data_IF_729417444812
#
_entry.id   IF_729417444812
#
_cell.length_a   1.000
_cell.length_b   1.000
_cell.length_c   1.000
_cell.angle_alpha   90.00
_cell.angle_beta   90.00
_cell.angle_gamma   90.00
#
_symmetry.space_group_name_H-M   'P 1'
#
loop_
_entity.id
_entity.type
_entity.pdbx_description
1 polymer ?
#
# COMPACT_ATOMS: atom_id res chain seq x y z
N UNK A 1 14.09 21.87 15.30
CA UNK A 1 13.07 21.10 14.84
C UNK A 1 12.38 22.94 15.25
N UNK A 2 12.28 23.89 14.30
CA UNK A 2 11.71 25.25 14.22
C UNK A 2 10.53 25.10 13.07
N UNK A 3 9.42 25.78 13.99
CA UNK A 3 7.99 26.14 13.49
C UNK A 3 7.90 26.99 12.09
N UNK A 4 9.36 26.96 11.63
CA UNK A 4 8.93 27.91 10.00
C UNK A 4 8.78 27.15 8.88
N UNK A 5 8.78 26.03 8.92
CA UNK A 5 8.62 25.36 7.51
C UNK A 5 7.35 24.88 7.62
N UNK A 6 6.53 24.73 8.33
CA UNK A 6 4.85 24.44 8.21
C UNK A 6 4.06 25.66 7.84
N UNK A 7 4.54 26.76 7.41
CA UNK A 7 4.03 27.76 7.31
C UNK A 7 3.64 28.28 6.01
N UNK A 8 4.72 27.85 5.07
CA UNK A 8 4.73 27.79 3.86
C UNK A 8 3.55 26.99 2.88
N UNK A 9 2.46 26.38 4.09
CA UNK A 9 1.39 25.15 3.59
C UNK A 9 0.59 25.94 4.39
N UNK A 10 -0.51 26.95 4.10
CA UNK A 10 -1.71 27.02 4.77
C UNK A 10 -2.74 26.47 5.68
N UNK A 11 -3.20 25.28 4.38
CA UNK A 11 -4.02 24.30 4.51
C UNK A 11 -3.39 23.61 5.67
N UNK A 12 -2.88 22.94 5.37
CA UNK A 12 -1.94 22.20 6.15
C UNK A 12 -1.65 22.52 7.33
N UNK A 13 -1.38 23.65 7.88
CA UNK A 13 -1.55 24.45 9.56
C UNK A 13 -3.29 24.62 9.51
N UNK A 14 -3.85 24.95 8.61
CA UNK A 14 -4.92 24.81 9.45
C UNK A 14 -5.75 23.37 9.72
N UNK A 15 -5.23 22.26 9.27
CA UNK A 15 -6.05 20.96 9.55
C UNK A 15 -5.32 20.79 10.90
N UNK A 16 -3.93 20.79 10.73
CA UNK A 16 -3.10 20.58 11.66
C UNK A 16 -3.45 21.08 13.65
N UNK A 17 -4.01 22.59 13.00
CA UNK A 17 -4.40 22.95 13.92
C UNK A 17 -5.59 22.49 14.54
N UNK A 18 -6.60 22.59 13.76
CA UNK A 18 -8.30 21.80 13.60
C UNK A 18 -8.02 20.70 14.67
N UNK A 19 -7.02 19.47 14.04
CA UNK A 19 -6.75 18.18 14.91
C UNK A 19 -6.24 18.72 16.28
N UNK A 20 -5.35 19.32 16.34
CA UNK A 20 -4.84 19.67 17.71
C UNK A 20 -6.36 20.15 18.50
N UNK A 21 -7.31 20.73 18.38
CA UNK A 21 -8.55 21.72 19.32
C UNK A 21 -9.08 20.56 19.37
N UNK A 22 -9.53 19.56 18.56
CA UNK A 22 -9.98 18.36 18.73
C UNK A 22 -9.36 17.20 19.83
N UNK A 23 -8.27 17.25 19.52
CA UNK A 23 -7.13 16.36 20.43
C UNK A 23 -7.49 16.97 22.06
N UNK A 24 -7.25 17.93 21.97
CA UNK A 24 -7.53 19.05 23.40
C UNK A 24 -8.64 18.31 24.08
N UNK A 25 -10.03 18.84 23.10
CA UNK A 25 -11.28 19.12 23.91
C UNK A 25 -11.41 17.01 24.12
N UNK A 26 -10.90 15.90 23.39
CA UNK A 26 -11.03 14.83 23.69
C UNK A 26 -10.51 14.39 24.91
N UNK A 27 -8.96 15.17 25.19
CA UNK A 27 -8.34 14.65 26.28
C UNK A 27 -9.16 15.33 27.60
N UNK A 28 -9.76 16.65 27.43
CA UNK A 28 -10.25 17.56 28.56
C UNK A 28 -11.92 16.51 28.74
N UNK A 29 -12.66 15.98 28.08
CA UNK A 29 -13.51 15.47 27.95
C UNK A 29 -13.45 14.14 28.62
N UNK A 30 -12.35 13.11 28.55
CA UNK A 30 -11.90 12.55 29.10
C UNK A 30 -11.43 11.96 30.44
N UNK A 31 -11.06 12.95 30.60
CA UNK A 31 -10.66 13.50 31.94
C UNK A 31 -12.10 14.23 32.85
N UNK A 32 -12.64 15.09 32.74
CA UNK A 32 -13.94 14.97 33.18
C UNK A 32 -15.14 14.07 33.40
N UNK A 33 -14.73 13.04 32.17
CA UNK A 33 -16.31 12.05 32.72
C UNK A 33 -14.90 11.25 33.54
N UNK A 34 -14.24 10.68 33.66
CA UNK A 34 -13.16 9.56 34.41
C UNK A 34 -13.60 9.87 36.10
N UNK A 35 -13.70 11.24 36.32
CA UNK A 35 -13.42 12.00 37.46
C UNK A 35 -15.82 12.09 38.02
N UNK A 36 -15.90 11.62 37.17
CA UNK A 36 -17.63 11.93 37.37
C UNK A 36 -18.64 10.55 37.42
N UNK A 37 -17.60 9.77 36.80
CA UNK A 37 -18.53 8.31 36.25
C UNK A 37 -17.53 7.30 36.73
N UNK A 38 -17.88 6.33 37.49
CA UNK A 38 -17.02 5.43 38.02
C UNK A 38 -16.96 3.79 37.03
N UNK A 39 -18.05 4.15 36.03
CA UNK A 39 -18.43 3.21 35.15
C UNK A 39 -17.69 3.70 33.95
N UNK A 40 -17.22 4.89 33.64
CA UNK A 40 -16.81 5.22 31.98
C UNK A 40 -15.25 4.45 31.98
N UNK A 41 -14.90 3.92 32.72
CA UNK A 41 -13.28 3.48 32.32
C UNK A 41 -14.25 1.84 31.51
N UNK A 42 -13.36 1.50 30.16
CA UNK A 42 -13.75 0.33 29.57
C UNK A 42 -15.36 0.63 29.04
N UNK A 43 -16.14 1.61 29.12
CA UNK A 43 -17.47 1.62 28.48
C UNK A 43 -17.08 2.16 27.00
N UNK A 44 -18.09 1.94 26.40
CA UNK A 44 -18.01 1.63 24.36
C UNK A 44 -17.61 3.03 24.39
N UNK A 45 -18.02 4.56 25.23
CA UNK A 45 -17.49 5.94 25.10
C UNK A 45 -16.46 6.09 24.95
N UNK A 46 -15.74 5.61 25.82
CA UNK A 46 -14.16 5.60 26.67
C UNK A 46 -13.50 5.08 25.66
N UNK A 47 -14.03 3.89 25.14
CA UNK A 47 -13.06 2.69 24.19
C UNK A 47 -13.17 4.06 22.84
N UNK A 48 -14.18 4.67 21.94
CA UNK A 48 -14.35 5.45 21.43
C UNK A 48 -13.21 6.80 21.32
N UNK A 49 -13.43 7.20 22.35
CA UNK A 49 -12.47 8.64 22.53
C UNK A 49 -10.95 7.90 22.07
N UNK A 50 -10.69 7.06 22.93
CA UNK A 50 -9.38 6.65 23.04
C UNK A 50 -8.99 6.50 21.44
N UNK A 51 -9.79 5.65 20.56
CA UNK A 51 -10.10 5.40 19.75
C UNK A 51 -9.48 6.87 18.68
N UNK A 52 -10.34 7.51 18.96
CA UNK A 52 -10.13 8.97 18.32
C UNK A 52 -9.30 9.69 18.42
N UNK A 53 -8.64 9.39 19.58
CA UNK A 53 -7.77 10.43 20.01
C UNK A 53 -6.27 9.57 19.51
N UNK A 54 -6.25 8.53 19.36
CA UNK A 54 -4.81 7.46 18.60
C UNK A 54 -5.42 7.79 17.18
N UNK A 55 -6.43 8.17 16.39
CA UNK A 55 -6.78 8.15 15.13
C UNK A 55 -6.08 9.84 14.70
N UNK A 56 -6.50 10.54 15.83
CA UNK A 56 -5.87 12.43 15.33
C UNK A 56 -4.90 12.29 15.62
N UNK A 57 -4.41 11.59 16.70
CA UNK A 57 -2.30 11.76 17.27
C UNK A 57 -1.77 10.85 15.39
N UNK A 58 -2.02 10.07 15.31
CA UNK A 58 -1.34 9.41 14.07
C UNK A 58 -1.80 10.09 12.85
N UNK A 59 -2.61 10.49 12.45
CA UNK A 59 -3.12 11.09 11.39
C UNK A 59 -1.87 12.86 11.77
N UNK A 60 -1.79 13.22 12.59
CA UNK A 60 -1.25 14.49 12.70
C UNK A 60 -0.03 14.43 12.62
N UNK A 61 0.51 13.17 13.10
CA UNK A 61 1.99 12.91 12.80
C UNK A 61 2.34 12.75 11.01
N UNK A 62 1.40 11.58 10.75
CA UNK A 62 1.76 11.21 9.26
C UNK A 62 1.72 12.85 7.87
N UNK A 63 0.52 13.20 8.75
CA UNK A 63 0.90 14.85 7.88
C UNK A 63 2.07 15.42 8.02
N UNK A 64 2.55 15.49 9.27
CA UNK A 64 3.61 15.84 9.41
C UNK A 64 4.70 15.43 8.87
N UNK A 65 4.79 14.32 8.76
CA UNK A 65 5.88 13.85 8.23
C UNK A 65 5.83 13.37 6.64
N UNK A 66 5.03 13.90 6.15
CA UNK A 66 4.60 14.12 4.54
C UNK A 66 4.75 15.42 4.27
N UNK A 67 4.86 16.28 5.39
CA UNK A 67 5.29 17.80 5.22
C UNK A 67 6.97 18.19 4.70
N UNK A 68 7.75 16.79 5.83
CA UNK A 68 9.04 16.83 5.97
C UNK A 68 9.54 15.82 4.82
N UNK A 69 8.61 15.18 3.95
CA UNK A 69 9.34 14.28 2.78
C UNK A 69 9.49 15.41 1.71
N UNK A 70 8.48 15.84 1.78
CA UNK A 70 8.32 16.95 0.67
C UNK A 70 9.06 18.18 0.64
N UNK A 71 9.68 18.53 1.86
CA UNK A 71 10.53 19.59 1.98
C UNK A 71 12.03 19.52 1.20
N UNK A 72 12.32 17.96 1.56
CA UNK A 72 13.63 17.29 1.41
C UNK A 72 13.59 17.05 -0.26
N UNK A 73 12.30 16.46 -0.74
CA UNK A 73 12.29 15.84 -2.55
C UNK A 73 12.37 17.24 -3.06
N UNK A 74 11.90 18.66 -2.70
CA UNK A 74 11.95 19.66 -3.49
C UNK A 74 13.34 20.30 -3.68
N UNK A 75 14.60 19.42 -3.11
CA UNK A 75 15.75 19.82 -3.33
C UNK A 75 16.08 19.10 -4.29
N UNK A 76 15.59 17.81 -4.81
CA UNK A 76 15.86 16.70 -5.44
C UNK A 76 15.27 17.03 -6.68
N UNK A 77 14.35 17.42 -7.56
CA UNK A 77 13.60 18.07 -8.53
C UNK A 77 13.30 17.96 -10.10
N UNK A 78 15.08 17.08 -10.20
CA UNK A 78 15.26 16.62 -11.70
C UNK A 78 14.71 14.85 -11.72
N UNK A 79 13.37 15.18 -12.52
CA UNK A 79 13.17 13.98 -13.00
C UNK A 79 12.73 12.86 -11.62
N UNK A 80 11.14 12.90 -11.55
CA UNK A 80 10.49 11.74 -11.06
C UNK A 80 9.94 11.01 -12.21
N UNK A 81 10.01 9.82 -12.83
CA UNK A 81 9.21 9.35 -13.93
C UNK A 81 7.76 9.53 -13.29
N UNK A 82 7.32 10.02 -14.26
CA UNK A 82 5.92 9.44 -13.92
C UNK A 82 5.17 8.10 -13.13
N UNK A 83 4.78 8.21 -11.74
CA UNK A 83 4.72 7.79 -11.11
C UNK A 83 4.18 6.08 -11.24
N UNK A 84 5.05 5.07 -11.22
CA UNK A 84 4.66 4.14 -11.02
C UNK A 84 3.52 3.12 -10.32
N UNK A 85 2.74 3.48 -9.92
CA UNK A 85 1.39 3.42 -8.85
C UNK A 85 0.86 2.21 -9.31
N UNK A 86 0.56 1.52 -7.94
CA UNK A 86 -0.53 0.73 -7.38
C UNK A 86 -1.55 1.34 -6.73
N UNK A 87 -2.71 0.77 -6.81
CA UNK A 87 -3.37 0.54 -5.20
C UNK A 87 -3.57 -0.91 -4.46
N UNK A 88 -3.02 -0.94 -3.08
CA UNK A 88 -2.81 -2.09 -2.62
C UNK A 88 -4.06 -1.96 -1.45
N UNK A 89 -4.74 -3.34 -1.39
CA UNK A 89 -5.98 -3.18 -0.48
C UNK A 89 -5.37 -4.60 0.58
N UNK A 90 -5.55 -4.02 1.70
CA UNK A 90 -5.43 -5.01 2.97
C UNK A 90 -6.84 -5.82 3.05
N UNK A 91 -7.06 -7.09 3.23
CA UNK A 91 -8.76 -7.55 3.21
C UNK A 91 -8.82 -8.92 4.39
N UNK A 92 -9.30 -9.18 4.90
CA UNK A 92 -9.73 -10.37 5.91
C UNK A 92 -8.56 -9.89 7.15
N UNK A 93 -8.60 -9.23 7.90
CA UNK A 93 -6.82 -9.21 8.34
C UNK A 93 -7.27 -9.33 10.04
N UNK A 94 -6.53 -10.54 10.64
CA UNK A 94 -6.61 -10.95 11.55
C UNK A 94 -5.60 -10.75 12.33
N UNK A 95 -5.10 -10.52 14.11
CA UNK A 95 -4.26 -10.69 14.43
C UNK A 95 -4.43 -11.89 15.65
N UNK A 96 -3.53 -12.67 15.56
CA UNK A 96 -3.25 -13.84 16.80
C UNK A 96 -2.85 -13.24 18.03
N UNK A 97 -2.99 -13.34 19.08
CA UNK A 97 -2.60 -12.99 20.27
C UNK A 97 -2.60 -14.03 21.56
N UNK A 98 -1.42 -15.54 20.87
CA UNK A 98 -1.71 -16.19 21.83
C UNK A 98 -1.72 -16.28 23.72
N UNK A 99 -1.60 -14.94 23.87
CA UNK A 99 -1.84 -15.08 25.30
C UNK A 99 -3.22 -15.38 26.03
N UNK A 100 -4.41 -15.93 25.21
CA UNK A 100 -5.89 -16.34 25.50
C UNK A 100 -5.78 -16.64 27.17
N UNK A 101 -4.89 -18.11 26.83
CA UNK A 101 -4.89 -18.84 28.26
C UNK A 101 -4.90 -17.73 29.17
N UNK A 102 -3.84 -17.16 29.37
CA UNK A 102 -3.65 -16.02 30.54
C UNK A 102 -5.11 -15.02 30.65
N UNK A 103 -5.78 -14.48 29.54
CA UNK A 103 -6.80 -13.51 29.30
C UNK A 103 -8.13 -14.12 30.05
N UNK A 104 -8.63 -15.29 29.91
CA UNK A 104 -9.43 -15.94 30.80
C UNK A 104 -9.14 -15.54 32.28
N UNK A 105 -8.06 -16.07 33.14
CA UNK A 105 -7.20 -16.14 34.52
C UNK A 105 -7.53 -14.73 34.48
N UNK A 106 -7.25 -13.61 34.19
CA UNK A 106 -7.09 -12.09 34.58
C UNK A 106 -8.04 -11.24 34.66
N UNK A 107 -8.22 -10.73 35.85
CA UNK A 107 -9.44 -9.78 36.22
C UNK A 107 -9.13 -8.44 35.30
N UNK A 108 -9.00 -8.70 34.18
CA UNK A 108 -8.93 -7.57 33.22
C UNK A 108 -9.45 -7.90 32.08
N UNK A 109 -10.23 -6.69 31.58
CA UNK A 109 -10.56 -7.10 29.45
C UNK A 109 -9.59 -6.74 29.52
N UNK A 110 -8.89 -7.43 27.96
CA UNK A 110 -8.44 -6.69 26.97
C UNK A 110 -8.81 -6.36 25.73
N UNK A 111 -8.61 -4.75 25.75
CA UNK A 111 -8.90 -4.09 24.27
C UNK A 111 -7.91 -3.84 23.34
N UNK A 112 -8.19 -4.20 22.18
CA UNK A 112 -7.01 -3.72 20.83
C UNK A 112 -7.95 -2.94 19.93
N UNK A 113 -7.00 -2.66 19.10
CA UNK A 113 -6.94 -1.37 17.98
C UNK A 113 -5.40 -1.54 16.78
N UNK A 114 -6.06 -1.86 15.99
CA UNK A 114 -5.43 -1.63 14.58
C UNK A 114 -5.36 -0.22 14.01
N UNK A 115 -4.06 0.10 13.80
CA UNK A 115 -3.55 1.41 12.91
C UNK A 115 -2.75 0.88 11.38
N UNK A 116 -3.41 1.43 10.50
CA UNK A 116 -2.37 0.66 9.18
C UNK A 116 -2.08 2.56 8.43
N UNK A 117 -0.70 2.50 8.43
CA UNK A 117 -0.38 3.87 8.02
C UNK A 117 0.71 3.64 6.88
N UNK A 118 0.26 4.73 5.55
CA UNK A 118 1.10 5.13 4.41
C UNK A 118 1.30 6.21 4.40
N UNK A 119 2.58 7.04 4.03
CA UNK A 119 2.35 8.11 4.03
C UNK A 119 1.51 9.03 5.19
N UNK A 120 0.35 9.85 4.69
CA UNK A 120 -0.80 10.75 5.18
C UNK A 120 -1.78 10.31 5.50
N UNK A 121 -2.21 9.40 4.68
CA UNK A 121 -3.08 7.89 4.75
C UNK A 121 -3.24 7.13 5.99
N UNK A 122 -4.20 7.26 6.89
CA UNK A 122 -4.33 6.76 8.06
C UNK A 122 -5.52 5.81 8.47
N UNK A 123 -5.98 4.45 8.72
CA UNK A 123 -6.95 3.70 8.82
C UNK A 123 -6.68 3.27 9.96
N UNK A 124 -7.78 3.40 11.07
CA UNK A 124 -8.13 3.10 12.32
C UNK A 124 -9.51 1.94 12.17
N UNK A 125 -8.85 0.66 13.05
CA UNK A 125 -9.79 -0.31 13.04
C UNK A 125 -10.67 -0.10 14.27
N UNK A 126 -11.86 -0.49 13.94
CA UNK A 126 -12.94 -0.74 15.19
C UNK A 126 -12.02 -1.11 16.57
N UNK A 127 -12.41 -1.07 17.92
CA UNK A 127 -12.34 -1.78 19.22
C UNK A 127 -12.49 -3.18 18.99
N UNK A 128 -11.37 -3.78 19.06
CA UNK A 128 -11.68 -5.30 18.92
C UNK A 128 -11.27 -6.13 20.53
N UNK A 129 -11.97 -7.12 21.19
CA UNK A 129 -11.42 -8.02 21.96
C UNK A 129 -10.87 -9.86 21.39
N UNK A 130 -9.66 -9.96 21.08
CA UNK A 130 -9.51 -11.26 21.10
C UNK A 130 -10.35 -12.50 21.43
N UNK A 131 -10.87 -13.71 20.39
CA UNK A 131 -11.48 -14.82 21.07
C UNK A 131 -10.80 -15.56 22.09
N UNK A 132 -11.40 -16.74 22.55
CA UNK A 132 -11.26 -17.81 23.46
C UNK A 132 -9.83 -18.76 23.04
N UNK A 133 -9.36 -18.06 21.30
CA UNK A 133 -8.52 -18.53 20.99
C UNK A 133 -6.70 -17.48 20.71
N UNK A 134 -7.25 -16.33 21.10
CA UNK A 134 -6.77 -15.52 21.03
C UNK A 134 -6.68 -14.53 19.67
N UNK A 135 -7.64 -15.13 18.80
CA UNK A 135 -7.84 -14.11 16.99
C UNK A 135 -8.75 -13.34 17.47
N UNK A 136 -8.70 -12.37 16.64
CA UNK A 136 -9.18 -10.80 16.65
C UNK A 136 -9.64 -10.23 15.12
N UNK A 137 -10.21 -10.38 14.67
CA UNK A 137 -10.42 -9.47 13.24
C UNK A 137 -10.93 -8.31 13.18
N UNK A 138 -9.35 -7.87 12.63
CA UNK A 138 -9.22 -6.32 11.99
C UNK A 138 -10.45 -5.75 11.34
N UNK A 139 -11.52 -5.30 11.52
CA UNK A 139 -12.60 -5.13 10.32
C UNK A 139 -12.66 -3.82 9.99
N UNK A 140 -12.62 -4.29 8.55
CA UNK A 140 -12.59 -3.19 7.51
C UNK A 140 -11.96 -3.70 6.38
N UNK A 141 -11.36 -3.02 5.36
CA UNK A 141 -11.02 -2.95 4.02
C UNK A 141 -10.42 -1.75 4.10
N UNK A 142 -8.93 -1.72 3.70
CA UNK A 142 -8.02 -0.89 3.96
C UNK A 142 -7.31 -0.75 2.88
N UNK A 143 -7.77 0.11 1.63
CA UNK A 143 -7.22 0.78 0.20
C UNK A 143 -6.17 1.48 0.52
N UNK A 144 -5.28 1.42 -0.22
CA UNK A 144 -3.91 2.57 -0.30
C UNK A 144 -3.82 2.61 -1.97
N UNK A 145 -4.86 3.87 -2.77
CA UNK A 145 -5.16 3.91 -3.83
C UNK A 145 -3.58 4.31 -4.96
N UNK A 146 -2.80 4.75 -3.76
CA UNK A 146 -1.34 5.11 -4.66
C UNK A 146 0.01 4.74 -4.15
N UNK A 147 0.30 3.92 -4.46
CA UNK A 147 1.69 3.40 -3.73
C UNK A 147 2.84 3.13 -4.39
N UNK A 148 4.04 3.08 -4.22
CA UNK A 148 5.24 3.04 -5.03
C UNK A 148 5.39 1.45 -5.02
N UNK A 149 6.34 0.84 -5.84
CA UNK A 149 7.06 -0.50 -5.28
C UNK A 149 7.42 -1.04 -4.34
N UNK A 150 8.44 0.27 -3.78
CA UNK A 150 8.84 0.17 -2.17
C UNK A 150 7.98 0.27 -1.28
N UNK A 151 7.05 0.78 -1.27
CA UNK A 151 6.20 0.81 -0.19
C UNK A 151 6.61 0.46 0.82
N UNK A 152 6.22 1.11 1.93
CA UNK A 152 5.94 0.19 3.49
C UNK A 152 4.79 0.79 4.18
N UNK A 153 4.27 -0.12 4.35
CA UNK A 153 2.31 -0.33 5.21
C UNK A 153 2.55 -0.07 6.50
N UNK A 154 2.75 0.68 7.63
CA UNK A 154 3.07 0.75 8.88
C UNK A 154 2.01 0.50 9.78
N UNK A 155 2.13 -1.34 9.95
CA UNK A 155 0.80 -1.59 10.74
C UNK A 155 1.36 -1.85 12.38
N UNK A 156 0.52 -0.92 13.06
CA UNK A 156 0.76 -0.64 14.25
C UNK A 156 -0.55 -1.29 15.47
N UNK A 157 -0.33 -2.61 16.31
CA UNK A 157 -1.25 -2.40 17.10
C UNK A 157 -1.28 -2.31 18.54
N UNK A 158 -2.24 -1.90 19.32
CA UNK A 158 -2.50 -1.35 20.18
C UNK A 158 -3.17 -1.78 21.19
N UNK A 159 -2.90 -1.95 22.94
CA UNK A 159 -3.43 -2.70 23.54
C UNK A 159 -4.49 -1.83 24.77
N UNK A 160 -5.08 -1.66 25.72
CA UNK A 160 -5.34 -1.48 26.36
C UNK A 160 -6.17 -2.35 27.32
N UNK A 161 -5.48 -2.20 28.88
CA UNK A 161 -6.24 -3.36 29.97
C UNK A 161 -7.07 -2.37 30.95
N UNK A 162 -8.33 -3.38 30.46
CA UNK A 162 -9.29 -2.48 31.58
C UNK A 162 -9.76 -3.54 32.94
N UNK A 163 -9.74 -3.24 33.95
CA UNK A 163 -10.17 -4.01 35.62
C UNK A 163 -11.85 -4.58 35.02
N UNK A 164 -12.10 -5.45 34.99
CA UNK A 164 -13.83 -6.38 35.36
C UNK A 164 -14.21 -5.78 36.35
N UNK A 165 -13.61 -5.90 37.46
CA UNK A 165 -14.51 -5.34 38.43
C UNK A 165 -13.85 -4.26 38.90
N UNK A 166 -14.76 -2.52 38.82
CA UNK A 166 -14.85 -1.47 38.97
C UNK A 166 -15.06 -1.51 40.60
N UNK A 167 -15.27 -2.27 41.48
CA UNK A 167 -15.15 -2.50 43.25
C UNK A 167 -14.45 -2.08 43.72
N UNK A 168 -13.54 -0.97 43.24
CA UNK A 168 -12.33 0.09 44.17
C UNK A 168 -12.57 1.02 44.09
N UNK A 169 -12.50 1.83 45.39
CA UNK A 169 -12.25 3.44 45.50
C UNK A 169 -11.16 3.69 45.01
N UNK A 170 -10.94 3.80 43.16
CA UNK A 170 -9.55 4.15 42.34
C UNK A 170 -9.78 5.50 42.41
N UNK A 171 -9.42 5.87 43.92
CA UNK A 171 -8.74 7.23 43.55
C UNK A 171 -7.53 7.19 42.46
N UNK A 172 -8.33 7.51 41.47
CA UNK A 172 -7.89 7.54 40.21
C UNK A 172 -6.44 8.78 40.23
N UNK A 173 -5.27 8.29 39.60
CA UNK A 173 -4.43 9.36 39.74
C UNK A 173 -4.93 10.45 38.67
N UNK A 174 -4.72 11.90 39.79
CA UNK A 174 -5.18 13.30 38.39
C UNK A 174 -4.35 13.24 37.31
N UNK A 175 -3.48 12.46 37.42
CA UNK A 175 -2.07 12.55 36.68
C UNK A 175 -2.29 11.43 35.57
N UNK A 176 -3.34 10.36 34.99
CA UNK A 176 -3.52 9.36 34.33
C UNK A 176 -3.44 10.51 32.71
N UNK A 177 -1.76 10.06 32.10
CA UNK A 177 -1.69 10.69 30.49
C UNK A 177 -2.65 9.55 29.99
N UNK A 178 -3.05 10.27 29.15
CA UNK A 178 -3.86 10.05 27.52
C UNK A 178 -2.96 9.94 26.22
N UNK A 179 -3.20 9.28 25.34
CA UNK A 179 -4.54 7.69 25.57
C UNK A 179 -4.07 6.76 26.56
N UNK A 180 -4.66 6.14 26.96
CA UNK A 180 -4.31 4.41 28.12
C UNK A 180 -4.21 3.56 26.85
N UNK A 181 -4.59 3.26 25.64
CA UNK A 181 -3.99 2.71 24.56
C UNK A 181 -2.74 2.60 24.32
N UNK A 182 -1.45 1.68 24.89
CA UNK A 182 -0.56 1.51 24.35
C UNK A 182 -0.27 0.77 23.05
N UNK A 183 1.12 0.99 22.74
CA UNK A 183 1.80 0.20 21.13
C UNK A 183 2.44 -0.81 21.86
N UNK A 184 1.61 -2.20 21.69
CA UNK A 184 2.15 -3.53 21.83
C UNK A 184 2.58 -4.25 20.56
N UNK A 185 2.35 -3.42 19.84
CA UNK A 185 3.22 -4.26 18.55
C UNK A 185 3.29 -3.43 16.68
N UNK A 186 4.10 -3.67 16.29
CA UNK A 186 4.55 -3.15 15.48
C UNK A 186 5.07 -4.57 14.14
N UNK A 187 4.51 -3.38 12.73
CA UNK A 187 5.21 -4.45 11.66
C UNK A 187 5.11 -3.78 10.46
N UNK A 188 6.00 -3.83 9.48
CA UNK A 188 6.16 -3.12 7.98
C UNK A 188 5.93 -4.01 7.06
N UNK A 189 4.47 -4.09 6.84
CA UNK A 189 4.10 -4.28 5.08
C UNK A 189 4.36 -3.72 4.43
N UNK A 190 5.51 -5.03 3.60
CA UNK A 190 5.77 -4.43 2.26
C UNK A 190 6.20 -5.50 0.97
N UNK A 191 6.01 -5.02 -0.14
CA UNK A 191 5.76 -5.78 -1.34
C UNK A 191 6.62 -7.66 -0.84
N UNK A 192 7.70 -7.20 -0.19
CA UNK A 192 8.64 -8.71 -0.14
C UNK A 192 8.04 -9.75 0.35
N UNK A 193 6.89 -9.20 1.47
CA UNK A 193 6.67 -9.68 3.11
C UNK A 193 4.93 -9.95 2.61
N UNK A 194 4.69 -9.47 1.46
CA UNK A 194 2.78 -9.49 0.79
C UNK A 194 2.41 -11.27 0.43
N UNK A 195 3.79 -12.17 0.07
CA UNK A 195 3.50 -13.60 -0.01
C UNK A 195 3.07 -14.31 1.63
N UNK A 196 3.77 -13.70 2.80
CA UNK A 196 3.63 -14.56 3.93
C UNK A 196 1.83 -13.68 4.59
N UNK A 197 1.62 -15.12 4.70
CA UNK A 197 0.39 -15.00 5.19
C UNK A 197 0.73 -15.01 6.75
N UNK A 198 1.29 -14.75 7.30
CA UNK A 198 1.88 -14.47 8.90
C UNK A 198 2.82 -12.76 8.81
N UNK A 199 2.72 -12.22 9.39
CA UNK A 199 3.59 -11.16 9.88
C UNK A 199 4.14 -10.71 11.62
N UNK A 200 5.30 -10.78 11.48
CA UNK A 200 5.58 -11.32 13.15
C UNK A 200 5.44 -9.72 13.46
N UNK A 201 4.83 -9.29 14.86
CA UNK A 201 4.92 -8.29 15.60
C UNK A 201 6.13 -8.16 16.35
N UNK A 202 6.71 -6.89 16.22
CA UNK A 202 8.40 -6.45 16.94
C UNK A 202 7.13 -5.94 18.08
N UNK A 203 7.79 -6.27 19.42
CA UNK A 203 7.37 -5.88 20.31
C UNK A 203 8.65 -5.10 21.41
N UNK A 204 9.01 -4.00 21.62
CA UNK A 204 9.95 -3.54 22.65
C UNK A 204 9.73 -3.85 23.98
N UNK A 205 8.86 -4.85 24.49
CA UNK A 205 8.95 -5.58 25.89
C UNK A 205 7.99 -6.77 26.33
N UNK A 206 8.29 -7.58 25.18
CA UNK A 206 8.61 -8.65 25.05
C UNK A 206 9.46 -9.87 25.23
N UNK A 207 9.85 -9.69 26.71
CA UNK A 207 10.91 -11.11 26.93
C UNK A 207 10.07 -12.57 26.84
N UNK A 208 10.11 -12.52 25.42
CA UNK A 208 9.15 -14.12 25.47
C UNK A 208 9.45 -14.96 24.48
N UNK A 209 9.83 -16.36 25.30
CA UNK A 209 9.72 -17.60 24.75
C UNK A 209 9.66 -17.85 23.11
N UNK A 210 10.27 -18.17 22.14
CA UNK A 210 9.60 -17.96 20.61
C UNK A 210 8.40 -18.42 20.06
N UNK A 211 7.70 -19.17 20.95
CA UNK A 211 6.82 -19.76 20.71
C UNK A 211 5.34 -18.97 20.88
N UNK A 212 5.45 -17.55 21.29
CA UNK A 212 3.90 -17.13 21.73
C UNK A 212 4.01 -15.42 21.23
N UNK A 213 4.94 -15.60 20.64
CA UNK A 213 5.54 -14.06 19.36
C UNK A 213 4.23 -13.73 18.65
N UNK A 214 3.01 -12.47 19.15
CA UNK A 214 2.38 -12.12 18.10
C UNK A 214 2.11 -11.84 16.74
N UNK A 215 1.34 -12.10 15.93
CA UNK A 215 1.63 -12.08 14.56
C UNK A 215 0.08 -11.57 13.83
N UNK A 216 0.13 -11.08 12.67
CA UNK A 216 -0.77 -10.25 12.04
C UNK A 216 -1.08 -11.32 10.65
N UNK A 217 -2.15 -11.56 10.78
CA UNK A 217 -2.97 -12.41 8.93
C UNK A 217 -2.99 -11.56 8.92
N UNK A 218 -3.16 -11.21 7.03
CA UNK A 218 -3.78 -10.43 6.37
C UNK A 218 -3.96 -10.65 4.89
N UNK A 219 -4.74 -10.88 4.20
CA UNK A 219 -4.55 -11.05 2.95
C UNK A 219 -4.28 -10.03 1.59
N UNK A 220 -3.28 -9.47 1.23
CA UNK A 220 -3.10 -8.69 0.76
C UNK A 220 -3.16 -8.38 -1.24
N UNK A 221 -4.00 -7.71 -1.49
CA UNK A 221 -4.43 -8.11 -2.88
C UNK A 221 -3.56 -6.70 -3.71
N UNK A 222 -2.89 -6.79 -4.64
CA UNK A 222 -2.26 -5.53 -5.39
C UNK A 222 -2.94 -5.21 -6.40
N UNK A 223 -2.95 -4.12 -7.03
CA UNK A 223 -3.78 -3.69 -8.05
C UNK A 223 -2.90 -2.84 -9.16
N UNK A 224 -2.00 -3.28 -10.02
CA UNK A 224 -1.02 -2.23 -10.55
C UNK A 224 -1.86 -1.42 -11.37
N UNK A 225 -1.89 -0.26 -11.48
CA UNK A 225 -2.65 0.87 -11.94
C UNK A 225 -1.46 0.76 -13.70
N UNK A 226 -1.69 -0.02 -14.61
CA UNK A 226 -1.68 -0.04 -15.63
C UNK A 226 -1.60 1.37 -16.82
N UNK A 227 -0.69 1.56 -17.75
CA UNK A 227 -0.80 2.53 -18.53
C UNK A 227 -2.19 2.50 -19.34
N UNK A 228 -3.32 3.24 -19.45
CA UNK A 228 -4.51 3.39 -20.26
C UNK A 228 -4.06 2.49 -21.64
N UNK A 229 -4.88 1.45 -21.77
CA UNK A 229 -5.33 0.57 -23.39
C UNK A 229 -4.90 1.71 -24.39
N UNK A 230 -3.75 1.19 -24.81
CA UNK A 230 -3.12 1.45 -26.54
C UNK A 230 -3.78 0.75 -27.53
N UNK A 231 -4.32 1.89 -28.40
CA UNK A 231 -5.13 0.50 -29.68
C UNK A 231 -4.40 1.54 -31.04
N UNK A 232 -3.76 0.95 -32.03
CA UNK A 232 -3.94 1.23 -32.78
C UNK A 232 -3.31 0.48 -34.44
N UNK A 233 -3.09 1.03 -35.36
CA UNK A 233 -2.79 0.50 -36.72
C UNK A 233 -1.49 0.77 -36.98
N UNK A 234 -0.73 -1.03 -36.96
CA UNK A 234 0.75 -0.54 -36.47
C UNK A 234 1.44 -1.45 -37.70
N UNK A 235 2.68 -1.03 -38.05
CA UNK A 235 3.10 -2.26 -39.68
C UNK A 235 3.92 -3.24 -38.58
N UNK A 236 3.65 -4.30 -38.38
CA UNK A 236 4.90 -5.43 -37.30
C UNK A 236 5.49 -6.13 -38.32
N UNK A 237 7.33 -5.96 -37.79
CA UNK A 237 7.94 -6.69 -38.66
C UNK A 237 8.37 -7.62 -37.38
N UNK A 238 8.29 -9.33 -37.77
CA UNK A 238 8.63 -10.04 -36.96
C UNK A 238 9.72 -10.47 -37.95
N UNK A 239 11.19 -10.82 -37.05
CA UNK A 239 12.06 -11.83 -37.06
C UNK A 239 12.59 -13.03 -36.47
N UNK A 240 12.22 -13.90 -36.84
CA UNK A 240 12.98 -15.34 -36.23
C UNK A 240 14.23 -15.46 -36.71
N UNK A 241 14.95 -15.53 -35.48
CA UNK A 241 16.27 -15.78 -35.52
C UNK A 241 16.86 -14.51 -36.77
N UNK A 242 18.04 -15.14 -38.06
CA UNK A 242 18.96 -14.41 -38.69
C UNK A 242 18.06 -14.39 -39.74
N UNK A 243 16.71 -14.79 -39.93
CA UNK A 243 15.79 -14.02 -41.17
C UNK A 243 15.69 -12.82 -41.39
N UNK A 244 14.92 -12.65 -42.95
CA UNK A 244 14.43 -10.89 -42.87
C UNK A 244 12.97 -10.94 -42.34
N UNK A 245 13.11 -9.90 -41.26
CA UNK A 245 11.64 -9.71 -40.67
C UNK A 245 10.54 -9.59 -42.32
N UNK A 246 9.45 -9.83 -41.83
CA UNK A 246 8.34 -10.21 -42.59
C UNK A 246 7.46 -9.04 -41.76
N UNK A 247 7.15 -7.77 -42.89
CA UNK A 247 5.95 -6.72 -42.23
C UNK A 247 5.24 -6.91 -42.46
N UNK A 248 3.81 -6.75 -42.00
CA UNK A 248 2.36 -6.48 -41.55
C UNK A 248 2.03 -5.81 -40.92
N UNK A 249 0.86 -5.18 -41.79
CA UNK A 249 -0.17 -4.08 -40.94
C UNK A 249 -1.35 -5.09 -40.13
N UNK A 250 -1.09 -4.39 -39.00
CA UNK A 250 -1.90 -5.08 -38.00
C UNK A 250 -2.80 -4.12 -36.98
N UNK A 251 -3.64 -4.04 -36.82
CA UNK A 251 -4.41 -3.85 -35.17
C UNK A 251 -3.42 -4.03 -34.56
N UNK A 252 -3.19 -3.31 -33.43
CA UNK A 252 -2.60 -3.69 -32.54
C UNK A 252 -3.37 -3.10 -31.22
N UNK A 253 -3.11 -3.79 -30.00
CA UNK A 253 -3.63 -3.05 -28.41
C UNK A 253 -2.62 -3.72 -27.59
N UNK A 254 -2.16 -3.10 -26.67
CA UNK A 254 -1.56 -2.69 -25.74
C UNK A 254 -2.15 -2.74 -24.67
N UNK A 255 -2.45 -3.79 -23.89
CA UNK A 255 -3.08 -4.03 -22.69
C UNK A 255 -2.07 -4.78 -21.66
N UNK A 256 -2.18 -4.03 -20.21
CA UNK A 256 -1.28 -4.52 -19.36
C UNK A 256 -0.18 -4.97 -19.86
N UNK A 257 0.73 -5.71 -19.47
CA UNK A 257 1.80 -6.34 -20.05
C UNK A 257 1.78 -7.13 -21.34
N UNK A 258 0.52 -7.41 -21.92
CA UNK A 258 0.13 -7.99 -23.24
C UNK A 258 0.03 -6.87 -24.82
N UNK A 259 1.11 -7.49 -25.27
CA UNK A 259 0.86 -6.73 -26.83
C UNK A 259 0.56 -7.58 -27.63
N UNK A 260 -0.78 -7.55 -28.34
CA UNK A 260 -1.64 -8.37 -29.07
C UNK A 260 -2.11 -7.27 -30.42
N UNK A 261 -2.08 -8.59 -31.82
CA UNK A 261 -2.30 -8.21 -32.66
C UNK A 261 -3.57 -8.90 -33.69
N UNK A 262 -3.72 -7.89 -34.51
CA UNK A 262 -5.04 -8.78 -35.43
C UNK A 262 -4.88 -8.39 -36.20
N UNK A 263 -5.31 -9.39 -37.61
CA UNK A 263 -6.04 -8.92 -39.35
C UNK A 263 -6.08 -7.17 -39.28
N UNK A 264 -7.26 -6.95 -38.17
CA UNK A 264 -8.77 -5.98 -38.68
C UNK A 264 -9.44 -5.30 -37.16
N UNK A 265 -9.76 -4.51 -36.82
CA UNK A 265 -10.23 -3.99 -35.89
C UNK A 265 -11.38 -4.43 -35.29
N UNK A 266 -11.77 -4.58 -35.83
CA UNK A 266 -13.33 -5.72 -35.60
C UNK A 266 -13.43 -6.96 -34.80
N UNK A 267 -12.14 -7.45 -35.27
CA UNK A 267 -11.11 -8.67 -34.54
C UNK A 267 -11.19 -8.46 -32.82
N UNK A 268 -10.96 -7.75 -32.87
CA UNK A 268 -10.41 -7.83 -31.24
C UNK A 268 -11.80 -8.10 -30.44
N UNK A 269 -12.78 -7.60 -30.77
CA UNK A 269 -13.81 -7.89 -30.03
C UNK A 269 -14.19 -9.57 -29.97
N UNK A 270 -14.27 -10.12 -30.88
CA UNK A 270 -14.91 -11.56 -31.29
C UNK A 270 -13.98 -12.62 -31.97
N UNK A 271 -13.08 -12.41 -32.28
CA UNK A 271 -11.61 -13.37 -32.17
C UNK A 271 -10.79 -13.26 -31.45
N UNK A 272 -10.01 -14.13 -30.85
CA UNK A 272 -8.54 -14.24 -30.64
C UNK A 272 -7.69 -13.60 -31.42
N UNK A 273 -6.54 -13.00 -30.57
CA UNK A 273 -5.65 -12.48 -30.89
C UNK A 273 -4.83 -13.58 -32.26
N UNK A 274 -4.05 -12.75 -32.98
CA UNK A 274 -3.07 -13.59 -34.54
C UNK A 274 -1.80 -14.19 -33.82
N UNK A 275 -1.47 -13.07 -32.71
CA UNK A 275 -0.35 -13.57 -31.80
C UNK A 275 -0.68 -12.16 -30.55
N UNK A 276 0.29 -12.99 -29.32
CA UNK A 276 0.11 -12.41 -28.11
C UNK A 276 1.82 -12.23 -27.86
N UNK A 277 2.26 -10.76 -27.52
CA UNK A 277 3.48 -10.85 -26.90
C UNK A 277 3.48 -10.54 -25.49
N UNK A 278 4.02 -11.48 -24.44
CA UNK A 278 4.21 -11.16 -23.27
C UNK A 278 5.42 -10.04 -22.42
N UNK A 279 4.99 -8.65 -22.61
CA UNK A 279 6.68 -8.00 -22.86
C UNK A 279 7.27 -7.91 -21.38
N UNK A 280 6.52 -8.33 -20.34
CA UNK A 280 7.31 -9.12 -19.34
C UNK A 280 8.78 -9.85 -19.74
N UNK A 281 8.40 -10.74 -20.83
CA UNK A 281 9.45 -11.65 -21.17
C UNK A 281 10.58 -10.93 -22.50
N UNK A 282 10.26 -9.38 -22.54
CA UNK A 282 11.11 -8.78 -23.42
C UNK A 282 12.69 -8.02 -22.54
N UNK A 283 13.63 -8.90 -23.42
CA UNK A 283 14.99 -8.47 -22.68
C UNK A 283 15.05 -7.49 -22.89
N UNK A 284 15.15 -7.26 -24.02
CA UNK A 284 15.82 -5.46 -24.71
C UNK A 284 14.48 -4.65 -25.61
N UNK A 285 14.33 -3.68 -25.02
CA UNK A 285 13.81 -2.15 -25.67
C UNK A 285 14.39 -1.45 -26.33
N UNK A 286 14.66 -0.88 -27.34
CA UNK A 286 15.26 -0.12 -27.85
C UNK A 286 14.62 0.55 -29.27
N UNK A 287 14.98 1.83 -29.47
CA UNK A 287 14.12 2.58 -31.01
C UNK A 287 15.46 2.19 -31.81
N UNK A 288 15.26 2.26 -33.17
CA UNK A 288 16.35 1.98 -33.89
C UNK A 288 15.40 2.63 -35.63
N UNK A 289 16.27 2.55 -36.54
CA UNK A 289 16.04 2.66 -37.87
C UNK A 289 15.92 1.48 -38.69
N UNK A 290 15.06 1.59 -39.45
CA UNK A 290 14.36 0.47 -40.86
C UNK A 290 13.99 1.55 -41.48
N UNK A 291 14.90 1.31 -43.20
CA UNK A 291 14.67 2.10 -44.24
C UNK A 291 14.45 3.31 -43.95
N UNK A 292 15.31 4.09 -42.96
CA UNK A 292 15.24 5.45 -42.61
C UNK A 292 14.41 5.79 -41.72
N UNK A 293 13.10 4.96 -41.36
CA UNK A 293 12.23 5.63 -40.69
C UNK A 293 12.54 4.61 -39.15
N UNK A 294 11.97 6.02 -38.46
CA UNK A 294 11.97 5.35 -37.01
C UNK A 294 11.05 4.02 -36.34
N UNK A 295 11.51 2.79 -35.75
CA UNK A 295 11.24 1.71 -35.49
C UNK A 295 11.30 1.63 -33.57
N UNK A 296 10.82 0.74 -32.98
CA UNK A 296 10.47 -0.30 -32.11
C UNK A 296 11.00 -1.26 -31.89
N UNK A 297 11.87 -1.64 -31.67
CA UNK A 297 12.69 -2.94 -31.52
C UNK A 297 12.64 -3.76 -30.21
N UNK A 298 11.56 -4.92 -30.58
CA UNK A 298 11.25 -5.93 -29.29
C UNK A 298 11.77 -7.49 -29.22
N UNK A 299 13.14 -7.04 -28.36
CA UNK A 299 13.80 -8.31 -27.90
C UNK A 299 13.38 -9.52 -27.21
N UNK A 300 13.10 -10.46 -27.38
CA UNK A 300 12.15 -12.10 -27.09
C UNK A 300 14.10 -12.80 -27.30
N UNK A 301 14.31 -13.10 -25.97
CA UNK A 301 15.66 -13.94 -26.19
C UNK A 301 15.19 -15.45 -25.03
N UNK A 302 14.46 -16.79 -25.83
CA UNK A 302 15.16 -17.48 -24.78
C UNK A 302 16.22 -18.48 -25.27
N UNK A 303 16.35 -19.64 -24.30
CA UNK A 303 17.55 -20.52 -24.68
C UNK A 303 17.56 -20.91 -26.23
N UNK A 304 16.56 -21.62 -26.63
CA UNK A 304 16.27 -22.16 -28.05
C UNK A 304 15.91 -21.06 -28.97
N UNK A 305 15.57 -20.09 -29.14
CA UNK A 305 14.97 -19.50 -29.44
C UNK A 305 14.55 -17.44 -29.48
N UNK A 306 15.37 -17.11 -30.58
CA UNK A 306 15.40 -15.21 -30.53
C UNK A 306 14.27 -15.23 -31.28
N UNK A 307 13.02 -13.97 -31.00
CA UNK A 307 12.55 -13.22 -31.79
C UNK A 307 12.62 -11.92 -31.67
N UNK A 308 12.90 -10.95 -32.49
CA UNK A 308 13.03 -9.81 -32.32
C UNK A 308 11.45 -8.99 -33.51
N UNK A 309 11.15 -8.50 -32.97
CA UNK A 309 9.41 -7.94 -33.06
C UNK A 309 9.87 -6.26 -33.15
N UNK A 310 9.34 -5.68 -34.41
CA UNK A 310 9.50 -4.13 -35.08
C UNK A 310 8.08 -3.54 -35.22
N UNK A 311 8.15 -2.41 -34.41
CA UNK A 311 7.03 -1.92 -34.33
C UNK A 311 7.60 -0.55 -35.41
N UNK A 312 7.08 -0.03 -36.52
CA UNK A 312 6.60 0.99 -37.28
C UNK A 312 5.30 1.56 -37.60
N UNK A 313 5.70 2.88 -37.18
CA UNK A 313 4.31 3.58 -37.29
C UNK A 313 4.29 5.22 -37.93
N UNK A 314 3.36 5.35 -38.39
CA UNK A 314 3.47 6.59 -40.08
C UNK A 314 3.14 7.73 -39.42
N UNK A 315 2.98 8.31 -38.18
CA UNK A 315 3.35 9.35 -37.38
C UNK A 315 4.30 9.23 -36.33
N UNK A 316 5.40 10.05 -36.51
CA UNK A 316 6.15 10.31 -35.06
C UNK A 316 5.64 10.38 -33.54
N UNK A 317 4.49 10.97 -33.35
CA UNK A 317 3.64 11.03 -31.96
C UNK A 317 3.22 9.56 -32.26
N UNK A 318 2.49 8.91 -32.83
CA UNK A 318 2.50 7.52 -32.36
C UNK A 318 3.28 6.99 -32.11
N UNK A 319 4.62 6.73 -32.78
CA UNK A 319 6.05 6.27 -32.24
C UNK A 319 5.76 6.59 -30.35
N UNK A 320 5.86 7.80 -30.62
CA UNK A 320 6.95 8.24 -29.16
C UNK A 320 5.64 8.06 -27.82
N UNK A 321 4.43 7.65 -28.50
CA UNK A 321 3.19 7.38 -27.23
C UNK A 321 3.59 5.76 -27.19
N UNK A 322 3.55 5.35 -28.39
CA UNK A 322 3.94 3.73 -28.24
C UNK A 322 4.95 3.30 -27.62
N UNK A 323 6.32 3.76 -27.88
CA UNK A 323 7.57 3.93 -27.53
C UNK A 323 7.36 3.80 -25.54
N UNK A 324 6.54 5.02 -25.46
CA UNK A 324 6.55 5.82 -23.58
C UNK A 324 5.98 4.58 -22.67
N UNK A 325 4.80 4.19 -23.52
CA UNK A 325 3.84 3.10 -23.27
C UNK A 325 4.41 1.72 -22.78
N UNK A 326 5.20 1.36 -23.89
CA UNK A 326 5.50 0.14 -23.60
C UNK A 326 7.11 -0.07 -22.51
N UNK A 327 7.66 1.14 -22.98
CA UNK A 327 8.94 1.40 -21.67
C UNK A 327 8.08 1.32 -20.46
N UNK A 328 7.35 2.39 -20.04
CA UNK A 328 6.50 2.43 -18.48
C UNK A 328 6.13 1.27 -18.04
N UNK A 329 5.66 0.44 -19.21
CA UNK A 329 4.76 -1.20 -19.12
C UNK A 329 6.06 -1.96 -18.79
N UNK A 330 6.70 -2.05 -19.00
CA UNK A 330 8.09 -3.00 -18.94
C UNK A 330 9.04 -2.44 -17.21
N UNK A 331 8.91 -1.42 -17.40
CA UNK A 331 9.39 -0.86 -15.81
C UNK A 331 8.49 -1.19 -14.85
N UNK A 332 7.08 -0.99 -15.11
CA UNK A 332 6.19 -1.15 -14.25
C UNK A 332 6.07 -2.77 -13.63
N UNK A 333 6.13 -3.60 -14.80
CA UNK A 333 6.26 -5.17 -14.93
C UNK A 333 7.49 -6.12 -14.41
N UNK A 334 8.52 -4.73 -14.07
CA UNK A 334 9.84 -5.45 -13.56
C UNK A 334 9.78 -4.43 -12.26
N UNK A 335 9.48 -3.51 -11.51
CA UNK A 335 9.10 -2.86 -10.08
C UNK A 335 8.36 -4.07 -9.61
N UNK A 336 7.03 -4.60 -10.28
CA UNK A 336 6.00 -5.36 -9.56
C UNK A 336 6.59 -6.62 -9.36
N UNK A 337 7.07 -7.38 -10.76
CA UNK A 337 7.98 -8.98 -10.80
C UNK A 337 9.13 -9.13 -9.90
N UNK A 338 10.00 -8.04 -9.45
CA UNK A 338 11.28 -8.84 -9.20
C UNK A 338 11.06 -8.99 -7.44
N UNK A 339 10.33 -9.08 -6.74
CA UNK A 339 9.96 -9.59 -6.05
C UNK A 339 9.03 -10.78 -5.63
N UNK A 340 9.07 -11.63 -6.55
CA UNK A 340 8.32 -12.95 -6.50
C UNK A 340 9.44 -13.76 -6.85
N UNK A 341 10.69 -13.80 -6.02
CA UNK A 341 11.53 -15.14 -5.78
C UNK A 341 10.76 -16.27 -6.11
N UNK A 342 11.25 -17.19 -7.41
CA UNK A 342 10.63 -18.49 -7.67
C UNK A 342 10.38 -19.30 -6.23
#
# INVERSE_FOLDING_TARGET
>A
MSMYDVQHFPETRSKLNHMEKIMKRTIQFLKVYQLRHSDFIGSTRHLEMERTLISIKTKKQAILQSVYANVESQAEELQSPENIQACVTLQGTKCLLRCAENLSKTDKHQYYLGVFQYGSTVYVTEIGCPDKYGQMELKGEFIFPVMDPDFVIKATLYSMNVPKSIFWPIRFSPFMKFPLMKVTGEVNITLQNTKHDKLILSHPQFSIDVDDIPWLSTKIEIKVNWPSTLKGVVTVGIRKNNEVPTWTLRWCILENVYFKYYDYVTRDRYMPALGELNLSECSKVKYTFYLNKKVIKLGFETTTYKKTVFLKFDRQQEFKQWYDNIQKTITLDKCWKTLDPL
#
